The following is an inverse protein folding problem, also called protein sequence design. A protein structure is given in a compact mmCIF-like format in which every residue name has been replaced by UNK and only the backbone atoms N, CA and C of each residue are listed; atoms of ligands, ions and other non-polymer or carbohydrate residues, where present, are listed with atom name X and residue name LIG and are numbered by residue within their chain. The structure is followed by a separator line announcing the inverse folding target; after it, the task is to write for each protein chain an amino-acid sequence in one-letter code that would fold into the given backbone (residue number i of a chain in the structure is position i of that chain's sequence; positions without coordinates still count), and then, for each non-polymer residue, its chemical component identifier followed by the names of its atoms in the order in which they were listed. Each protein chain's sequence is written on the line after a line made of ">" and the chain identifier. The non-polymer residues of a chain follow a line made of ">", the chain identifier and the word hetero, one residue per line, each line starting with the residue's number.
data_IF_694866172070
#
_entry.id   IF_694866172070
#
_cell.length_a   1.000
_cell.length_b   1.000
_cell.length_c   1.000
_cell.angle_alpha   90.00
_cell.angle_beta   90.00
_cell.angle_gamma   90.00
#
_symmetry.space_group_name_H-M   'P 1'
#
loop_
_entity.id
_entity.type
_entity.pdbx_description
1 polymer ?
#
# COMPACT_ATOMS: atom_id res chain seq x y z
N UNK A 1 -9.40 -11.47 22.37
CA UNK A 1 -8.97 -11.09 20.92
C UNK A 1 -7.91 -9.94 21.10
N UNK A 2 -6.38 -10.61 20.82
CA UNK A 2 -5.44 -8.88 20.72
C UNK A 2 -4.67 -9.03 19.52
N UNK A 3 -4.90 -7.96 19.20
CA UNK A 3 -4.27 -7.77 17.44
C UNK A 3 -3.21 -6.67 17.62
N UNK A 4 -1.74 -6.72 17.52
CA UNK A 4 -1.13 -5.96 17.13
C UNK A 4 -1.19 -5.21 15.84
N UNK A 5 -1.02 -3.84 15.56
CA UNK A 5 -1.09 -3.10 14.43
C UNK A 5 0.44 -2.25 14.22
N UNK A 6 0.82 -2.53 13.21
CA UNK A 6 2.18 -1.95 12.54
C UNK A 6 2.02 -1.10 11.41
N UNK A 7 2.32 0.26 11.26
CA UNK A 7 2.42 1.57 10.12
C UNK A 7 3.92 1.66 9.56
N UNK A 8 4.26 1.91 8.43
CA UNK A 8 5.26 2.59 8.22
C UNK A 8 5.74 3.72 9.02
N UNK A 9 7.06 3.99 9.38
CA UNK A 9 7.35 5.49 10.21
C UNK A 9 7.53 6.58 9.42
N UNK A 10 7.83 6.09 7.82
CA UNK A 10 7.61 6.99 7.09
C UNK A 10 6.13 7.50 7.00
N UNK A 11 5.26 7.15 7.06
CA UNK A 11 3.82 7.25 7.10
C UNK A 11 3.65 8.27 8.06
N UNK A 12 3.17 9.65 7.82
CA UNK A 12 2.90 10.78 8.86
C UNK A 12 1.39 11.29 8.42
N UNK A 13 0.77 10.82 7.67
CA UNK A 13 -0.35 11.52 7.12
C UNK A 13 -1.36 11.69 8.17
N UNK A 14 -1.48 10.85 9.02
CA UNK A 14 -2.40 10.94 9.98
C UNK A 14 -1.90 11.15 11.12
N UNK A 15 -0.42 11.56 11.68
CA UNK A 15 0.05 11.24 12.84
C UNK A 15 0.58 10.17 12.65
N UNK A 16 1.97 9.88 13.88
CA UNK A 16 2.79 9.18 14.04
C UNK A 16 2.42 8.18 14.65
N UNK A 17 2.49 6.75 14.48
CA UNK A 17 2.68 5.92 15.75
C UNK A 17 0.16 5.26 15.41
N UNK A 18 0.12 5.66 14.22
CA UNK A 18 -1.86 5.36 14.17
C UNK A 18 -1.78 5.20 12.64
N UNK A 19 -2.92 4.52 12.39
CA UNK A 19 -3.40 3.75 11.40
C UNK A 19 -5.02 4.26 11.52
N UNK A 20 -5.62 5.33 10.34
CA UNK A 20 -6.90 5.76 10.38
C UNK A 20 -7.05 5.25 9.02
N UNK A 21 -8.49 5.38 8.45
CA UNK A 21 -9.35 5.04 7.78
C UNK A 21 -9.95 6.29 7.25
N UNK A 22 -9.96 6.39 5.69
CA UNK A 22 -11.02 7.19 5.52
C UNK A 22 -12.49 7.27 5.85
N UNK A 23 -13.10 6.47 6.67
CA UNK A 23 -14.26 6.26 7.51
C UNK A 23 -14.56 6.68 8.44
N UNK A 24 -13.03 7.56 9.68
CA UNK A 24 -13.02 8.13 10.71
C UNK A 24 -12.56 6.94 11.74
N UNK A 25 -12.60 5.74 11.29
CA UNK A 25 -11.91 4.49 12.29
C UNK A 25 -10.48 4.86 12.26
N UNK A 26 -10.10 4.40 13.66
CA UNK A 26 -8.45 4.91 13.62
C UNK A 26 -8.12 3.52 15.01
N UNK A 27 -6.80 3.54 14.72
CA UNK A 27 -6.23 2.76 16.01
C UNK A 27 -4.87 2.80 16.35
N UNK A 28 -4.24 3.18 17.58
CA UNK A 28 -2.68 3.13 17.82
C UNK A 28 -2.14 1.74 16.82
N UNK A 29 -1.07 2.56 16.24
CA UNK A 29 0.04 1.28 15.63
C UNK A 29 1.21 1.44 16.07
N UNK A 30 2.16 0.32 15.88
CA UNK A 30 3.82 0.38 15.90
C UNK A 30 4.14 0.91 14.84
N UNK A 31 5.16 1.70 14.98
CA UNK A 31 5.84 2.04 13.78
C UNK A 31 7.41 0.92 13.31
N UNK A 32 6.97 0.93 11.80
CA UNK A 32 8.35 0.16 11.92
C UNK A 32 9.52 1.14 11.24
N UNK A 33 10.60 0.53 10.61
CA UNK A 33 11.04 1.45 9.95
C UNK A 33 12.36 -0.13 9.23
N UNK A 34 13.31 0.61 8.26
CA UNK A 34 13.95 -0.23 7.48
C UNK A 34 14.84 -0.85 8.52
N UNK A 35 15.27 -0.87 9.85
CA UNK A 35 15.70 -1.32 11.09
C UNK A 35 14.99 -2.02 12.00
N UNK A 36 13.90 -2.25 12.18
CA UNK A 36 12.52 -2.92 12.85
C UNK A 36 13.13 -4.20 12.39
N UNK A 37 13.18 -4.99 13.73
CA UNK A 37 13.25 -6.82 13.82
C UNK A 37 11.71 -7.09 14.12
N UNK A 38 11.22 -7.12 13.01
CA UNK A 38 9.49 -7.47 13.31
C UNK A 38 9.30 -8.85 14.17
N UNK A 39 10.44 -10.02 13.98
CA UNK A 39 10.30 -11.25 14.18
C UNK A 39 10.55 -11.10 16.08
N UNK A 40 11.17 -10.72 15.75
CA UNK A 40 11.66 -10.30 17.30
C UNK A 40 10.98 -9.62 18.24
N UNK A 41 10.36 -8.60 17.64
CA UNK A 41 9.66 -7.14 18.48
C UNK A 41 8.08 -8.36 18.72
N UNK A 42 7.61 -8.61 17.51
CA UNK A 42 6.35 -9.54 17.90
C UNK A 42 6.70 -10.84 18.97
N UNK A 43 7.27 -11.19 18.69
CA UNK A 43 8.10 -12.71 19.95
C UNK A 43 7.95 -12.02 20.91
N UNK A 44 8.80 -11.13 21.76
CA UNK A 44 8.63 -10.38 22.53
C UNK A 44 7.21 -10.16 22.77
N UNK A 45 6.65 -9.18 21.84
CA UNK A 45 5.13 -8.81 22.77
C UNK A 45 4.37 -9.69 22.78
N UNK A 46 4.43 -11.00 22.45
CA UNK A 46 3.20 -12.32 22.28
C UNK A 46 3.89 -13.33 23.86
N UNK A 47 5.15 -12.90 23.87
CA UNK A 47 5.42 -13.52 25.37
C UNK A 47 4.86 -12.61 26.68
N UNK A 48 5.25 -11.40 26.57
CA UNK A 48 4.40 -10.79 27.73
C UNK A 48 2.35 -10.49 28.04
N UNK A 49 2.28 -11.02 26.15
CA UNK A 49 0.47 -11.13 26.09
C UNK A 49 -0.14 -11.60 25.15
N UNK A 50 -0.62 -13.06 25.27
CA UNK A 50 -0.72 -13.81 23.66
C UNK A 50 -1.24 -12.68 22.75
N UNK A 51 -0.67 -12.81 21.71
CA UNK A 51 -1.29 -11.95 20.47
C UNK A 51 -1.95 -13.14 19.33
N UNK A 52 -2.87 -12.28 18.99
CA UNK A 52 -3.89 -13.18 17.87
C UNK A 52 -3.96 -12.78 16.38
N UNK A 53 -3.34 -11.73 16.05
CA UNK A 53 -3.59 -11.35 14.59
C UNK A 53 -2.80 -10.23 14.84
N UNK A 54 -1.47 -9.90 13.70
CA UNK A 54 -0.81 -9.00 13.56
C UNK A 54 -1.19 -8.11 12.09
N UNK A 55 -1.58 -7.04 12.35
CA UNK A 55 -2.00 -6.37 10.99
C UNK A 55 -0.69 -5.43 10.99
N UNK A 56 -0.42 -5.24 9.41
CA UNK A 56 0.74 -4.16 9.04
C UNK A 56 -0.26 -3.69 7.52
N UNK A 57 0.39 -2.35 7.89
CA UNK A 57 -0.13 -1.06 7.20
C UNK A 57 1.02 -0.66 6.39
N UNK A 58 0.75 -0.17 5.20
CA UNK A 58 1.54 0.41 4.21
C UNK A 58 2.70 -0.47 3.99
N UNK A 59 2.06 -1.78 4.17
CA UNK A 59 3.11 -2.71 3.90
C UNK A 59 4.46 -2.74 2.72
N UNK A 60 3.94 -2.24 1.75
CA UNK A 60 4.79 -1.90 0.19
C UNK A 60 6.10 -1.28 0.89
N UNK A 61 6.17 -0.66 1.94
CA UNK A 61 7.36 -0.32 2.54
C UNK A 61 8.48 -1.27 3.26
N UNK A 62 7.78 -2.70 3.61
CA UNK A 62 8.62 -3.58 4.38
C UNK A 62 10.07 -3.73 3.34
N UNK A 63 11.19 -4.32 3.85
CA UNK A 63 12.17 -4.58 3.13
C UNK A 63 11.96 -6.13 2.96
N UNK A 64 12.63 -7.00 2.10
CA UNK A 64 12.67 -8.40 1.91
C UNK A 64 13.00 -9.28 2.76
N UNK A 65 13.42 -8.61 3.92
CA UNK A 65 14.31 -9.71 5.39
C UNK A 65 12.79 -9.04 6.23
N UNK A 66 12.60 -8.29 6.44
CA UNK A 66 10.92 -7.78 7.18
C UNK A 66 9.47 -8.82 6.50
N UNK A 67 9.70 -9.00 5.06
CA UNK A 67 8.53 -9.90 4.73
C UNK A 67 8.80 -11.31 5.46
N UNK A 68 10.12 -11.73 5.23
CA UNK A 68 10.68 -13.21 5.32
C UNK A 68 10.71 -13.02 6.51
N UNK A 69 10.53 -11.88 7.67
CA UNK A 69 10.58 -11.75 9.16
C UNK A 69 9.14 -12.39 9.02
N UNK A 70 7.90 -11.93 8.75
CA UNK A 70 6.83 -11.72 8.96
C UNK A 70 6.28 -13.56 9.01
N UNK A 71 6.81 -14.18 7.82
CA UNK A 71 6.27 -15.35 7.53
C UNK A 71 7.01 -16.45 8.45
N UNK A 72 7.91 -16.34 9.47
CA UNK A 72 8.69 -16.88 10.22
C UNK A 72 7.49 -16.71 12.10
N UNK A 73 6.76 -15.31 11.55
CA UNK A 73 5.93 -14.81 12.59
C UNK A 73 4.94 -15.72 12.76
N UNK A 74 4.22 -16.42 11.39
CA UNK A 74 3.05 -17.35 10.92
C UNK A 74 3.57 -18.91 11.72
N UNK A 75 4.53 -18.81 10.94
CA UNK A 75 5.03 -20.43 11.01
C UNK A 75 5.76 -20.97 12.42
N UNK A 76 6.45 -20.11 13.40
CA UNK A 76 7.25 -20.43 14.31
C UNK A 76 6.26 -19.94 15.64
N UNK A 77 5.22 -18.49 15.22
CA UNK A 77 4.25 -18.58 16.60
C UNK A 77 3.09 -18.71 16.45
N UNK A 78 2.56 -19.58 14.98
CA UNK A 78 1.36 -19.66 14.88
C UNK A 78 0.53 -17.99 15.18
N UNK A 79 0.87 -17.15 14.77
CA UNK A 79 -0.04 -16.07 14.87
C UNK A 79 0.09 -15.74 13.32
N UNK A 80 -1.44 -15.56 12.76
CA UNK A 80 -1.71 -15.24 11.65
C UNK A 80 -1.26 -13.37 11.07
N UNK A 81 -0.68 -13.50 10.20
CA UNK A 81 -0.18 -11.89 9.58
C UNK A 81 -1.02 -11.40 8.38
N UNK A 82 -1.48 -10.03 9.18
CA UNK A 82 -2.31 -9.72 7.57
C UNK A 82 -1.43 -8.08 7.37
N UNK A 83 -1.49 -8.33 5.80
CA UNK A 83 -0.35 -7.67 5.22
C UNK A 83 -1.65 -6.28 4.51
N UNK A 84 -1.46 -5.09 4.32
CA UNK A 84 -2.26 -4.16 3.64
C UNK A 84 -0.78 -3.20 2.72
N UNK A 85 -1.45 -2.90 1.50
CA UNK A 85 -0.24 -1.78 1.04
C UNK A 85 -0.89 -1.90 -0.66
N UNK A 86 -0.19 -0.81 -1.33
CA UNK A 86 -0.29 -0.85 -2.28
C UNK A 86 0.79 -1.98 -3.50
N UNK A 87 0.48 -2.37 -4.46
CA UNK A 87 0.90 -3.44 -5.26
C UNK A 87 2.01 -2.37 -6.01
N UNK A 88 2.11 -1.69 -7.15
CA UNK A 88 2.76 -0.73 -7.54
C UNK A 88 2.85 0.72 -6.92
N UNK A 89 3.79 1.19 -7.57
CA UNK A 89 3.84 2.50 -7.57
C UNK A 89 3.54 3.69 -8.50
N UNK A 90 3.27 4.86 -9.08
CA UNK A 90 2.64 5.34 -10.37
C UNK A 90 3.48 5.22 -11.16
N UNK A 91 4.24 4.63 -11.53
CA UNK A 91 5.17 4.22 -12.58
C UNK A 91 4.70 2.81 -13.04
N UNK A 92 4.05 2.03 -12.58
CA UNK A 92 3.69 0.50 -12.60
C UNK A 92 4.70 -0.51 -12.14
N UNK A 93 5.83 -0.32 -11.58
CA UNK A 93 6.84 -0.87 -10.77
C UNK A 93 6.26 -1.14 -9.41
N UNK A 94 6.95 -2.47 -9.33
CA UNK A 94 6.21 -3.11 -7.50
C UNK A 94 7.51 -2.33 -6.54
N UNK A 95 6.57 -2.07 -5.59
CA UNK A 95 7.49 -1.49 -4.33
C UNK A 95 8.38 -2.99 -3.69
N UNK A 96 9.24 -2.56 -2.96
CA UNK A 96 10.19 -4.14 -2.48
C UNK A 96 8.86 -5.05 -1.60
N UNK A 97 8.74 -4.30 -0.64
CA UNK A 97 7.59 -5.24 0.23
C UNK A 97 6.57 -5.69 -0.37
N UNK A 98 5.95 -5.49 -1.36
CA UNK A 98 5.27 -5.94 -2.44
C UNK A 98 5.57 -6.96 -3.03
N UNK A 99 6.76 -7.21 -3.68
CA UNK A 99 7.82 -7.96 -4.49
C UNK A 99 7.53 -8.97 -3.66
N UNK A 100 8.15 -8.90 -2.32
CA UNK A 100 7.88 -10.49 -1.95
C UNK A 100 6.81 -10.55 -1.31
N UNK A 101 5.96 -10.17 -0.70
CA UNK A 101 4.39 -10.84 -0.38
C UNK A 101 3.35 -10.97 -1.13
N UNK A 102 4.05 -10.70 -2.60
CA UNK A 102 3.40 -11.24 -4.08
C UNK A 102 3.99 -12.95 -4.17
N UNK A 103 5.08 -12.94 -3.55
CA UNK A 103 5.70 -14.16 -3.82
C UNK A 103 5.45 -15.23 -2.80
N UNK A 104 5.25 -14.95 -1.63
CA UNK A 104 5.45 -15.37 -0.22
C UNK A 104 4.37 -15.57 0.20
N UNK A 105 2.80 -15.02 0.06
CA UNK A 105 2.10 -14.73 0.84
C UNK A 105 1.06 -15.67 0.86
N UNK A 106 0.87 -16.81 1.71
CA UNK A 106 -0.20 -17.86 1.41
C UNK A 106 -1.76 -17.28 0.66
N UNK A 107 -2.06 -16.15 0.62
CA UNK A 107 -3.29 -15.44 0.64
C UNK A 107 -3.47 -13.94 0.19
N UNK A 108 -3.47 -13.66 -1.04
CA UNK A 108 -3.48 -12.77 -2.39
C UNK A 108 -4.87 -12.47 -2.33
N UNK A 109 -5.54 -11.48 -1.55
CA UNK A 109 -6.52 -10.23 -2.01
C UNK A 109 -6.53 -9.02 -2.74
N UNK A 110 -6.52 -9.01 -3.82
CA UNK A 110 -6.81 -7.85 -4.66
C UNK A 110 -7.76 -7.20 -4.27
N UNK A 111 -7.98 -5.85 -3.50
CA UNK A 111 -8.83 -4.89 -3.47
C UNK A 111 -9.21 -3.87 -5.27
N UNK A 112 -10.55 -4.10 -5.26
CA UNK A 112 -10.33 -3.32 -6.79
C UNK A 112 -11.18 -2.18 -6.58
N UNK A 113 -10.37 -1.17 -7.07
CA UNK A 113 -11.40 0.18 -7.66
C UNK A 113 -12.29 -0.13 -9.04
N UNK A 114 -12.90 1.35 -9.43
CA UNK A 114 -13.49 0.89 -10.74
C UNK A 114 -12.93 2.27 -12.00
N UNK A 115 -12.40 2.26 -12.87
CA UNK A 115 -11.99 3.53 -13.63
C UNK A 115 -12.88 3.63 -14.48
N UNK A 116 -13.24 5.18 -14.78
CA UNK A 116 -14.10 6.32 -15.12
C UNK A 116 -15.09 4.99 -16.52
N UNK A 117 -13.77 4.21 -17.05
CA UNK A 117 -14.57 3.43 -17.87
C UNK A 117 -15.43 2.65 -17.64
N UNK A 118 -15.81 2.19 -16.48
CA UNK A 118 -16.35 1.00 -15.62
C UNK A 118 -15.51 -0.25 -15.54
N UNK A 119 -14.22 -0.29 -16.33
CA UNK A 119 -13.22 -1.28 -16.35
C UNK A 119 -12.60 -1.52 -14.46
N UNK A 120 -12.15 -2.45 -14.19
CA UNK A 120 -11.33 -2.77 -13.05
C UNK A 120 -9.92 -1.95 -13.33
N UNK A 121 -9.92 -1.29 -12.05
CA UNK A 121 -8.70 0.04 -11.89
C UNK A 121 -7.74 -0.54 -11.47
N UNK A 122 -6.43 -0.94 -12.22
CA UNK A 122 -5.00 -1.73 -11.74
C UNK A 122 -3.69 -1.02 -11.91
N UNK A 123 -3.78 0.50 -12.22
CA UNK A 123 -2.67 1.23 -12.25
C UNK A 123 -2.95 2.35 -11.44
N UNK A 124 -2.21 3.36 -11.31
CA UNK A 124 -2.33 4.71 -10.23
C UNK A 124 -1.77 5.27 -11.47
N UNK A 125 -1.77 6.81 -11.78
CA UNK A 125 -1.35 7.43 -12.47
C UNK A 125 -1.36 8.95 -10.68
N UNK A 126 0.03 9.66 -11.22
CA UNK A 126 0.19 10.26 -10.27
C UNK A 126 0.18 11.95 -11.54
N UNK A 127 -0.77 12.45 -11.27
CA UNK A 127 -0.67 13.90 -11.82
C UNK A 127 -0.30 15.28 -11.16
N UNK A 128 -0.31 16.22 -12.00
CA UNK A 128 0.15 17.46 -11.65
C UNK A 128 -1.36 18.46 -11.70
N UNK A 129 -0.98 19.49 -10.88
CA UNK A 129 -2.25 20.61 -10.80
C UNK A 129 -3.13 20.75 -12.42
N UNK A 130 -2.59 20.75 -13.74
CA UNK A 130 -3.12 20.90 -14.77
C UNK A 130 -3.16 19.17 -16.05
N UNK A 131 -3.34 18.15 -14.57
CA UNK A 131 -4.00 16.71 -14.86
C UNK A 131 -3.45 16.39 -15.64
N UNK A 132 -1.63 16.83 -16.02
CA UNK A 132 -0.84 15.85 -17.00
C UNK A 132 -0.25 14.89 -15.65
N UNK A 133 0.17 13.54 -16.61
CA UNK A 133 1.01 12.91 -15.60
C UNK A 133 1.92 13.01 -15.81
N UNK A 134 2.93 12.54 -14.21
CA UNK A 134 4.08 12.76 -14.09
C UNK A 134 4.56 11.45 -14.37
N UNK A 135 6.11 11.29 -15.27
CA UNK A 135 6.37 10.09 -15.74
C UNK A 135 7.75 9.93 -14.42
N UNK A 136 8.37 11.09 -14.17
CA UNK A 136 9.51 11.05 -13.57
C UNK A 136 9.51 11.48 -12.04
N UNK A 137 10.08 10.87 -10.91
CA UNK A 137 10.24 11.71 -9.58
C UNK A 137 10.40 10.45 -9.11
N UNK A 138 11.13 10.89 -7.53
CA UNK A 138 10.62 10.06 -6.23
C UNK A 138 9.19 9.30 -6.16
N UNK A 139 9.43 7.69 -6.09
CA UNK A 139 8.68 6.93 -5.71
C UNK A 139 7.13 6.85 -4.81
N UNK A 140 7.64 8.12 -4.00
CA UNK A 140 7.16 8.05 -2.80
C UNK A 140 6.91 9.75 -2.32
N UNK A 141 5.78 10.53 -2.19
CA UNK A 141 5.31 11.62 -1.85
C UNK A 141 4.27 11.78 -0.76
N UNK A 142 4.70 11.54 -0.19
CA UNK A 142 4.09 11.61 1.48
C UNK A 142 3.42 13.09 1.61
N UNK A 143 1.94 13.05 1.89
CA UNK A 143 0.90 14.21 1.69
C UNK A 143 0.81 14.72 0.32
N UNK A 144 -0.29 15.58 0.19
CA UNK A 144 -1.04 15.81 -1.34
C UNK A 144 -1.49 15.03 -1.86
N UNK A 145 -2.89 15.17 -1.37
CA UNK A 145 -4.00 14.35 -1.92
C UNK A 145 -4.59 14.45 -2.94
N UNK A 146 -4.22 15.49 -4.09
CA UNK A 146 -5.01 16.14 -4.82
C UNK A 146 -4.27 15.60 -6.12
N UNK A 147 -3.52 14.37 -6.21
CA UNK A 147 -2.90 13.95 -7.70
C UNK A 147 -2.58 12.57 -7.78
N UNK A 148 -3.54 11.47 -6.94
CA UNK A 148 -3.51 10.37 -7.88
C UNK A 148 -4.69 9.63 -8.09
N UNK A 149 -4.95 9.19 -9.28
CA UNK A 149 -6.13 8.76 -9.98
C UNK A 149 -5.89 6.98 -10.21
N UNK A 150 -6.72 6.04 -9.69
CA UNK A 150 -6.62 4.78 -10.39
C UNK A 150 -7.07 4.62 -11.78
N UNK A 151 -6.87 4.10 -12.63
CA UNK A 151 -7.53 3.92 -13.87
C UNK A 151 -6.82 2.24 -14.48
N UNK A 152 -7.98 1.97 -15.40
CA UNK A 152 -7.19 0.53 -15.54
C UNK A 152 -5.85 0.84 -16.72
N UNK A 153 -5.58 -0.39 -17.00
CA UNK A 153 -4.07 -0.40 -17.85
C UNK A 153 -3.83 0.11 -19.48
N UNK A 154 -5.30 0.51 -19.82
CA UNK A 154 -5.22 0.67 -21.53
C UNK A 154 -5.26 2.59 -20.72
N UNK A 155 -5.92 3.40 -20.15
CA UNK A 155 -6.19 4.71 -19.31
C UNK A 155 -4.81 5.24 -18.88
N UNK A 156 -4.48 4.53 -17.94
CA UNK A 156 -3.11 5.02 -17.96
C UNK A 156 -2.16 5.09 -19.19
N UNK A 157 -2.01 4.03 -20.18
CA UNK A 157 -1.18 4.66 -20.72
C UNK A 157 -1.62 5.52 -22.30
N UNK A 158 -2.66 5.41 -22.06
CA UNK A 158 -3.50 6.64 -23.01
C UNK A 158 -2.89 8.27 -22.16
N UNK A 159 -3.14 8.22 -21.23
CA UNK A 159 -2.94 9.43 -19.94
C UNK A 159 -1.39 9.61 -20.51
N UNK A 160 -0.75 8.45 -20.19
CA UNK A 160 1.05 8.48 -20.74
C UNK A 160 1.64 9.44 -21.84
N UNK A 161 0.44 8.94 -22.88
CA UNK A 161 1.43 8.95 -24.28
C UNK A 161 0.30 10.20 -24.46
N UNK A 162 -0.40 10.59 -24.20
CA UNK A 162 -1.63 11.92 -24.62
C UNK A 162 -0.53 13.52 -23.64
N UNK A 163 -0.12 12.90 -22.84
CA UNK A 163 -0.34 13.60 -21.35
C UNK A 163 -0.93 14.64 -20.70
N UNK A 164 -2.50 13.83 -20.43
CA UNK A 164 -3.84 14.48 -20.41
C UNK A 164 -4.52 13.18 -19.43
N UNK A 165 -5.08 13.16 -18.89
CA UNK A 165 -6.04 12.64 -18.25
C UNK A 165 -7.73 13.30 -18.39
N UNK A 166 -7.43 14.11 -18.54
CA UNK A 166 -8.79 15.18 -18.77
C UNK A 166 -9.33 14.74 -19.90
N UNK A 167 -8.25 15.30 -21.05
CA UNK A 167 -9.21 14.83 -22.68
C UNK A 167 -9.10 13.47 -23.20
N UNK A 168 -8.62 12.38 -22.64
CA UNK A 168 -9.29 11.03 -22.30
C UNK A 168 -10.97 11.00 -21.98
N UNK A 169 -11.24 11.80 -20.73
CA UNK A 169 -12.33 11.78 -20.44
C UNK A 169 -13.15 11.98 -20.68
N UNK A 170 -12.83 13.27 -21.45
CA UNK A 170 -13.61 13.86 -21.94
C UNK A 170 -14.46 13.56 -23.41
N UNK A 171 -12.95 12.73 -24.05
CA UNK A 171 -13.92 11.99 -25.01
C UNK A 171 -14.42 10.59 -24.88
N UNK A 172 -14.55 10.24 -23.79
CA UNK A 172 -14.86 8.79 -23.31
C UNK A 172 -16.63 9.70 -22.84
N UNK A 173 -16.78 10.34 -22.51
CA UNK A 173 -18.27 11.05 -22.47
C UNK A 173 -18.77 11.24 -23.60
N UNK A 174 -18.52 11.67 -24.16
CA UNK A 174 -19.24 12.16 -25.75
C UNK A 174 -19.49 10.80 -26.80
N UNK A 175 -19.05 9.30 -26.44
CA UNK A 175 -19.35 8.39 -27.07
C UNK A 175 -20.70 7.60 -25.99
#
# INVERSE_FOLDING_TARGET
>A
MRAVVYTAEIDDRFGAGKVSSRIGLSSPAKLFNQNSSLFEEIRAENEQQRIHCVLVDESQFLTRQQVYELSEVVDQLDIPVLCYGLRTDFRGELFGGSEYLLAWSDKLVELKTICFCGRKASMVLRLDQAGRPYNEGEQVVIGGNERYVSVCRKHYKQAQSEGSLTAIQERHNHD
#
